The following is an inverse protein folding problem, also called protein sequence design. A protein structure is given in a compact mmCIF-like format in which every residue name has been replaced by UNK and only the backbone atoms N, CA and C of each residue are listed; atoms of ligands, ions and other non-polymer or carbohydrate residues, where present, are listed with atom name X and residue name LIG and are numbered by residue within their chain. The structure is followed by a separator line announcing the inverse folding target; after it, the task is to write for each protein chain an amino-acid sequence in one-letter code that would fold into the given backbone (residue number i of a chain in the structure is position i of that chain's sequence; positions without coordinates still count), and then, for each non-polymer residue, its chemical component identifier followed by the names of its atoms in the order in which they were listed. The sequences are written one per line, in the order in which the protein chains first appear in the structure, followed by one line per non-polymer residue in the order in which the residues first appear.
data_IF_872882465092
#
_entry.id   IF_872882465092
#
_cell.length_a   1.000
_cell.length_b   1.000
_cell.length_c   1.000
_cell.angle_alpha   90.00
_cell.angle_beta   90.00
_cell.angle_gamma   90.00
#
_symmetry.space_group_name_H-M   'P 1'
#
loop_
_entity.id
_entity.type
_entity.pdbx_description
1 polymer ?
#
# COMPACT_ATOMS: atom_id res chain seq x y z
N UNK A 1 -14.06 -8.17 7.71
CA UNK A 1 -13.41 -7.35 8.65
C UNK A 1 -14.25 -6.20 9.28
N UNK A 2 -14.56 -6.13 10.80
CA UNK A 2 -15.22 -5.22 11.44
C UNK A 2 -14.74 -4.79 11.92
N UNK A 3 -13.69 -4.11 11.86
CA UNK A 3 -13.09 -3.02 12.25
C UNK A 3 -13.52 -1.73 11.13
N UNK A 4 -14.05 -0.17 11.95
CA UNK A 4 -14.12 1.05 11.33
C UNK A 4 -13.06 1.15 10.96
N UNK A 5 -13.07 1.98 9.58
CA UNK A 5 -11.55 2.90 9.02
C UNK A 5 -10.23 2.18 9.46
N UNK A 6 -10.20 1.69 9.03
CA UNK A 6 -8.74 0.59 8.95
C UNK A 6 -8.22 1.66 7.93
N UNK A 7 -6.93 1.88 7.71
CA UNK A 7 -5.93 3.02 6.96
C UNK A 7 -6.41 4.42 7.25
N UNK A 8 -7.62 4.83 7.78
CA UNK A 8 -8.31 6.55 7.81
C UNK A 8 -7.70 6.46 9.55
N UNK A 9 -8.18 5.42 10.55
CA UNK A 9 -8.06 6.24 12.15
C UNK A 9 -6.53 5.85 12.18
N UNK A 10 -5.90 6.65 13.05
CA UNK A 10 -4.41 6.53 13.61
C UNK A 10 -4.50 5.74 14.44
N UNK A 11 -3.12 5.23 14.08
CA UNK A 11 -2.98 4.06 15.62
C UNK A 11 -1.47 4.73 16.45
N UNK A 12 -1.51 3.92 16.93
CA UNK A 12 -0.08 4.53 18.31
C UNK A 12 1.08 5.13 17.73
N UNK A 13 1.70 6.07 17.52
CA UNK A 13 2.70 6.25 17.37
C UNK A 13 3.85 5.06 17.53
N UNK A 14 3.68 5.19 18.93
CA UNK A 14 4.92 4.25 19.80
C UNK A 14 4.82 2.78 18.98
N UNK A 15 3.39 2.12 19.20
CA UNK A 15 3.32 0.76 18.74
C UNK A 15 3.45 1.08 17.37
N UNK A 16 3.62 1.85 16.44
CA UNK A 16 4.20 1.26 15.29
C UNK A 16 5.35 1.33 14.64
N UNK A 17 6.34 2.14 15.77
CA UNK A 17 7.86 2.20 16.10
C UNK A 17 8.02 0.52 16.88
N UNK A 18 7.26 0.30 17.40
CA UNK A 18 8.24 -0.81 18.28
C UNK A 18 7.93 -1.96 17.57
N UNK A 19 6.78 -2.19 16.38
CA UNK A 19 6.26 -3.19 15.72
C UNK A 19 7.41 -3.06 14.00
N UNK A 20 7.84 -1.62 14.48
CA UNK A 20 8.95 -1.77 12.79
C UNK A 20 10.18 -1.93 13.52
N UNK A 21 10.36 -1.93 14.51
CA UNK A 21 11.97 -2.22 15.04
C UNK A 21 12.00 -3.82 15.65
N UNK A 22 10.74 -4.50 15.95
CA UNK A 22 10.61 -5.67 15.85
C UNK A 22 10.61 -6.40 14.48
N UNK A 23 10.26 -6.04 13.50
CA UNK A 23 10.15 -6.24 11.85
C UNK A 23 11.51 -6.03 11.20
N UNK A 24 12.39 -4.97 11.70
CA UNK A 24 13.53 -5.24 11.13
C UNK A 24 14.51 -5.86 11.78
N UNK A 25 14.54 -6.59 12.89
CA UNK A 25 15.05 -7.49 13.92
C UNK A 25 15.07 -8.86 13.68
N UNK A 26 14.15 -9.37 12.16
CA UNK A 26 13.51 -10.16 12.06
C UNK A 26 12.45 -11.16 13.12
N UNK A 27 12.26 -10.70 13.89
CA UNK A 27 11.33 -10.85 14.52
C UNK A 27 9.25 -10.72 14.52
N UNK A 28 8.87 -11.33 14.73
CA UNK A 28 7.27 -11.10 14.38
C UNK A 28 6.40 -10.27 15.10
N UNK A 29 6.27 -8.95 14.47
CA UNK A 29 6.03 -7.74 14.93
C UNK A 29 4.37 -7.96 15.90
N UNK A 30 3.56 -8.94 16.05
CA UNK A 30 2.36 -8.96 15.95
C UNK A 30 2.38 -10.19 16.98
N UNK A 31 3.21 -11.02 17.75
CA UNK A 31 2.88 -11.82 18.51
C UNK A 31 2.13 -11.34 19.60
N UNK A 32 1.09 -11.77 19.75
CA UNK A 32 0.26 -11.17 21.02
C UNK A 32 -0.58 -10.35 21.02
N UNK A 33 -0.47 -9.31 19.92
CA UNK A 33 -1.25 -8.40 19.46
C UNK A 33 -2.35 -8.87 18.65
N UNK A 34 -3.88 -9.03 19.17
CA UNK A 34 -4.96 -9.16 18.73
C UNK A 34 -6.38 -8.13 18.73
N UNK A 35 -6.00 -6.93 19.80
CA UNK A 35 -6.94 -6.21 20.08
C UNK A 35 -6.75 -5.19 18.56
N UNK A 36 -8.63 -4.38 18.62
CA UNK A 36 -8.94 -3.40 17.63
C UNK A 36 -7.83 -2.17 17.48
N UNK A 37 -7.02 -2.15 19.09
CA UNK A 37 -5.99 -0.96 18.74
C UNK A 37 -4.81 -0.97 18.07
N UNK A 38 -4.25 -2.77 18.03
CA UNK A 38 -3.44 -3.00 17.30
C UNK A 38 -3.44 -3.19 16.10
N UNK A 39 -4.48 -3.38 15.31
CA UNK A 39 -5.19 -3.09 13.61
C UNK A 39 -5.04 -2.07 13.42
N UNK A 40 -5.50 -0.92 14.19
CA UNK A 40 -4.90 0.57 13.44
C UNK A 40 -3.45 0.86 13.60
N UNK A 41 -2.46 0.16 14.46
CA UNK A 41 -1.07 0.39 14.34
C UNK A 41 -0.51 -0.51 13.68
N UNK A 42 -0.77 -1.79 13.51
CA UNK A 42 -0.45 -2.39 12.38
C UNK A 42 -0.64 -2.00 10.54
N UNK A 43 -2.00 -1.48 10.69
CA UNK A 43 -2.11 -0.77 9.44
C UNK A 43 -1.05 0.99 9.41
N UNK A 44 -0.88 1.26 10.31
CA UNK A 44 -0.10 2.51 10.23
C UNK A 44 1.66 1.84 10.05
N UNK A 45 1.86 0.64 10.46
CA UNK A 45 3.18 -0.51 9.96
C UNK A 45 3.21 -0.24 8.75
N UNK A 46 2.12 -0.78 8.06
CA UNK A 46 2.28 -1.45 6.64
C UNK A 46 2.21 0.05 5.53
N UNK A 47 1.41 1.12 6.10
CA UNK A 47 1.60 2.37 5.09
C UNK A 47 3.38 3.46 5.53
N UNK A 48 4.07 2.86 6.53
CA UNK A 48 5.16 3.14 7.24
C UNK A 48 6.11 2.79 6.23
N UNK A 49 6.13 1.33 5.99
CA UNK A 49 6.65 0.09 5.39
C UNK A 49 6.78 1.14 3.66
N UNK A 50 5.59 1.41 3.44
CA UNK A 50 5.59 2.05 1.92
C UNK A 50 6.46 3.17 1.63
N UNK A 51 5.92 3.95 2.75
CA UNK A 51 6.61 5.30 2.68
C UNK A 51 8.28 5.82 3.12
N UNK A 52 8.75 4.43 3.77
CA UNK A 52 10.75 4.78 4.11
C UNK A 52 10.94 3.70 3.02
N UNK A 53 10.37 3.13 1.61
CA UNK A 53 11.00 2.61 0.84
C UNK A 53 12.18 3.78 0.18
N UNK A 54 13.39 3.27 0.08
CA UNK A 54 14.25 4.43 -0.97
C UNK A 54 13.06 4.61 -2.63
N UNK A 55 12.74 4.09 -3.23
CA UNK A 55 11.83 4.93 -4.22
C UNK A 55 10.00 4.17 -4.10
N UNK A 56 9.63 4.95 -4.27
CA UNK A 56 8.07 4.62 -3.92
C UNK A 56 8.02 3.72 -4.79
N UNK A 57 6.94 2.47 -4.70
CA UNK A 57 6.56 1.70 -5.65
C UNK A 57 5.72 2.48 -7.02
N UNK A 58 5.12 3.57 -7.10
CA UNK A 58 4.77 3.78 -8.23
C UNK A 58 6.17 5.27 -8.65
N UNK A 59 6.75 5.39 -9.25
CA UNK A 59 8.18 5.80 -9.73
C UNK A 59 7.28 7.16 -10.14
N UNK A 60 8.12 8.28 -9.85
CA UNK A 60 7.29 9.98 -10.85
C UNK A 60 6.84 9.79 -12.10
N UNK A 61 7.74 8.49 -12.88
CA UNK A 61 7.62 8.82 -14.49
C UNK A 61 6.08 7.69 -14.46
N UNK A 62 6.10 6.54 -13.60
CA UNK A 62 5.20 5.99 -13.62
C UNK A 62 3.81 6.88 -13.07
N UNK A 63 3.90 7.47 -12.12
CA UNK A 63 2.74 8.34 -11.18
C UNK A 63 2.32 9.23 -12.34
N UNK A 64 3.54 9.92 -13.06
CA UNK A 64 2.81 10.96 -14.48
C UNK A 64 1.65 10.40 -15.43
N UNK A 65 2.33 9.09 -15.63
CA UNK A 65 1.87 8.16 -16.83
C UNK A 65 0.47 8.13 -16.25
N UNK A 66 0.22 7.88 -15.28
CA UNK A 66 -1.13 7.04 -14.45
C UNK A 66 -1.83 8.20 -14.40
N UNK A 67 -1.69 9.99 -14.10
CA UNK A 67 -2.26 10.93 -14.03
C UNK A 67 -2.33 11.32 -15.62
N UNK A 68 -2.13 11.18 -16.65
CA UNK A 68 -1.85 12.10 -18.34
C UNK A 68 -3.13 10.40 -18.81
N UNK A 69 -3.17 9.16 -18.42
CA UNK A 69 -4.41 7.93 -18.55
C UNK A 69 -5.22 8.42 -18.23
N UNK A 70 -5.45 9.30 -17.34
CA UNK A 70 -6.66 9.63 -16.26
C UNK A 70 -7.43 10.78 -17.12
N UNK A 71 -6.70 11.97 -17.51
CA UNK A 71 -6.80 13.11 -17.68
C UNK A 71 -7.34 12.92 -19.43
N UNK A 72 -6.51 12.67 -20.08
CA UNK A 72 -6.24 12.59 -21.58
C UNK A 72 -7.43 10.88 -22.32
N UNK A 73 -8.07 10.52 -21.22
CA UNK A 73 -9.29 9.50 -21.11
C UNK A 73 -10.21 9.77 -22.06
N UNK A 74 -10.51 8.94 -22.93
CA UNK A 74 -11.73 9.59 -24.45
C UNK A 74 -12.87 8.84 -23.66
N UNK A 75 -13.03 7.71 -22.52
CA UNK A 75 -13.92 7.53 -21.97
C UNK A 75 -13.11 6.57 -20.87
N UNK A 76 -14.17 5.92 -20.42
CA UNK A 76 -13.88 5.17 -18.84
C UNK A 76 -13.13 3.34 -19.61
N UNK A 77 -13.39 3.36 -20.62
CA UNK A 77 -12.78 2.07 -21.34
C UNK A 77 -11.00 1.90 -21.64
N UNK A 78 -11.10 2.96 -22.85
CA UNK A 78 -10.07 3.88 -23.08
C UNK A 78 -9.00 3.94 -21.74
N UNK A 79 -9.74 4.58 -20.87
CA UNK A 79 -8.75 4.97 -19.27
C UNK A 79 -8.92 3.57 -18.67
N UNK A 80 -9.35 2.58 -18.54
CA UNK A 80 -9.32 1.53 -18.06
C UNK A 80 -7.71 0.69 -18.77
N UNK A 81 -8.18 0.61 -19.86
CA UNK A 81 -6.65 -0.18 -21.06
C UNK A 81 -5.40 0.63 -20.76
N UNK A 82 -5.34 2.15 -21.01
CA UNK A 82 -4.06 2.60 -20.43
C UNK A 82 -3.83 2.90 -19.37
N UNK A 83 -4.34 2.48 -18.19
CA UNK A 83 -4.22 2.06 -16.80
C UNK A 83 -3.57 1.26 -16.73
N UNK A 84 -3.70 -0.36 -17.54
CA UNK A 84 -3.64 -1.79 -17.58
C UNK A 84 -2.14 -1.77 -17.91
N UNK A 85 -2.14 -1.45 -19.17
CA UNK A 85 -0.78 -1.15 -19.71
C UNK A 85 0.46 -0.18 -18.82
N UNK A 86 0.10 0.45 -18.67
CA UNK A 86 1.13 1.45 -17.62
C UNK A 86 1.55 0.67 -16.25
N UNK A 87 0.80 -0.27 -15.71
CA UNK A 87 0.86 -0.92 -14.69
C UNK A 87 1.78 -2.01 -15.23
N UNK A 88 1.54 -2.79 -16.45
CA UNK A 88 1.74 -3.88 -16.88
C UNK A 88 3.38 -3.96 -17.37
N UNK A 89 3.20 -2.71 -18.04
CA UNK A 89 5.08 -2.18 -18.43
C UNK A 89 5.92 -1.08 -17.53
N UNK A 90 4.98 -0.59 -16.99
CA UNK A 90 5.92 0.39 -16.14
C UNK A 90 6.42 0.41 -14.77
N UNK A 91 5.72 -0.88 -14.28
CA UNK A 91 5.92 -1.49 -12.59
C UNK A 91 7.10 -2.69 -12.99
N UNK A 92 8.03 -2.93 -11.80
CA UNK A 92 8.64 -3.97 -11.95
C UNK A 92 8.02 -5.26 -11.09
N UNK A 93 8.46 -6.46 -11.38
CA UNK A 93 7.81 -7.64 -11.16
C UNK A 93 7.70 -7.63 -9.89
N UNK A 94 8.09 -7.21 -8.75
CA UNK A 94 8.05 -7.26 -7.01
C UNK A 94 6.89 -6.60 -7.15
N UNK A 95 7.10 -4.99 -7.47
CA UNK A 95 6.25 -3.99 -6.81
C UNK A 95 4.79 -4.71 -7.51
N UNK A 96 4.71 -5.11 -8.47
CA UNK A 96 3.21 -5.69 -9.50
C UNK A 96 2.98 -6.39 -8.69
N UNK A 97 3.55 -8.01 -7.93
CA UNK A 97 2.94 -8.71 -6.83
C UNK A 97 2.28 -8.10 -5.61
N UNK A 98 3.02 -7.08 -5.27
CA UNK A 98 2.93 -6.35 -3.51
C UNK A 98 1.63 -5.90 -4.11
N UNK A 99 1.72 -4.83 -5.29
CA UNK A 99 0.23 -4.04 -5.59
C UNK A 99 -0.53 -4.43 -5.90
N UNK A 100 -0.81 -6.33 -6.48
CA UNK A 100 -1.68 -7.25 -6.66
C UNK A 100 -2.23 -7.51 -5.92
N UNK A 101 -1.28 -7.90 -4.39
CA UNK A 101 -2.01 -8.11 -3.04
C UNK A 101 -2.37 -7.14 -1.92
N UNK A 102 -2.12 -6.09 -2.30
CA UNK A 102 -2.52 -5.16 -1.73
C UNK A 102 -3.89 -4.38 -2.10
N UNK A 103 -4.13 -4.36 -3.25
CA UNK A 103 -5.43 -3.94 -4.38
C UNK A 103 -6.39 -4.89 -4.03
N UNK A 104 -5.69 -6.59 -4.03
CA UNK A 104 -7.22 -7.31 -3.73
C UNK A 104 -7.33 -6.87 -1.97
N UNK A 105 -6.65 -7.01 -1.42
CA UNK A 105 -6.85 -6.61 -0.16
C UNK A 105 -7.65 -5.69 0.74
N UNK A 106 -7.52 -4.19 -0.10
CA UNK A 106 -8.16 -3.23 0.20
C UNK A 106 -9.41 -2.97 -0.78
N UNK A 107 -10.12 -4.44 -1.42
CA UNK A 107 -11.36 -4.17 -1.96
C UNK A 107 -12.36 -4.83 -1.94
N UNK A 108 -11.75 -5.71 -0.28
CA UNK A 108 -12.48 -7.01 0.44
C UNK A 108 -13.30 -5.90 1.28
#
# INVERSE_FOLDING_TARGET
MHHQGIFRVSGSQAEILAFKTAFEQGEDPLIGHCDARDINSTAGLLKLYFRELGEPPFTNAVFMDLVNAVRERRDMEDGVQKLREIVRCGLSSAVFVVMRYLFAFLHQ
#
